data_IF_115371106787
#
_entry.id   IF_115371106787
#
_cell.length_a   1.000
_cell.length_b   1.000
_cell.length_c   1.000
_cell.angle_alpha   90.00
_cell.angle_beta   90.00
_cell.angle_gamma   90.00
#
_symmetry.space_group_name_H-M   'P 1'
#
loop_
_entity.id
_entity.type
_entity.pdbx_description
1 polymer ?
#
# COMPACT_ATOMS: atom_id res chain seq x y z
N UNK A 1 14.59 0.11 -2.65
CA UNK A 1 15.06 0.64 -2.84
C UNK A 1 14.53 1.90 -3.87
N UNK A 2 15.31 3.14 -4.19
CA UNK A 2 14.73 4.32 -4.91
C UNK A 2 15.26 4.11 -6.31
N UNK A 3 14.56 4.16 -7.08
CA UNK A 3 14.65 4.08 -8.73
C UNK A 3 15.84 5.30 -8.61
N UNK A 4 16.39 5.30 -9.74
CA UNK A 4 17.55 6.33 -9.95
C UNK A 4 17.00 6.83 -11.63
N UNK A 5 16.35 6.07 -12.08
CA UNK A 5 15.83 6.46 -13.54
C UNK A 5 14.76 7.64 -13.86
N UNK A 6 14.14 7.57 -14.65
CA UNK A 6 13.42 8.67 -15.14
C UNK A 6 12.04 8.16 -14.63
N UNK A 7 11.27 9.21 -14.14
CA UNK A 7 10.06 9.08 -14.16
C UNK A 7 9.32 8.81 -15.61
N UNK A 8 8.57 7.12 -15.76
CA UNK A 8 8.10 6.66 -17.02
C UNK A 8 6.75 6.15 -16.76
N UNK A 9 6.54 7.28 -16.27
CA UNK A 9 4.39 7.15 -16.11
C UNK A 9 4.10 6.45 -15.83
N UNK A 10 4.85 5.48 -14.53
CA UNK A 10 4.49 4.35 -13.79
C UNK A 10 4.60 2.63 -14.45
N UNK A 11 4.92 2.99 -15.78
CA UNK A 11 5.41 1.13 -16.25
C UNK A 11 6.71 0.92 -16.37
N UNK A 12 7.59 1.66 -16.06
CA UNK A 12 9.30 0.92 -15.33
C UNK A 12 9.18 1.04 -13.83
N UNK A 13 8.54 1.64 -13.63
CA UNK A 13 8.47 1.58 -11.63
C UNK A 13 7.61 0.08 -11.73
N UNK A 14 6.58 -0.11 -12.33
CA UNK A 14 5.27 -1.19 -12.12
C UNK A 14 6.33 -2.60 -12.35
N UNK A 15 7.49 -2.13 -13.54
CA UNK A 15 8.30 -3.53 -13.96
C UNK A 15 9.10 -3.67 -13.06
N UNK A 16 9.98 -2.85 -12.85
CA UNK A 16 10.46 -2.53 -11.35
C UNK A 16 10.17 -3.84 -10.03
N UNK A 17 9.16 -3.20 -9.62
CA UNK A 17 8.21 -3.57 -8.64
C UNK A 17 7.95 -5.10 -8.71
N UNK A 18 7.57 -5.58 -9.86
CA UNK A 18 7.18 -6.95 -10.19
C UNK A 18 8.58 -7.99 -10.09
N UNK A 19 9.87 -7.12 -10.66
CA UNK A 19 11.10 -7.72 -10.89
C UNK A 19 11.58 -8.34 -9.48
N UNK A 20 11.30 -7.03 -8.33
CA UNK A 20 12.02 -7.30 -7.41
C UNK A 20 11.09 -7.97 -6.16
N UNK A 21 9.56 -8.15 -6.64
CA UNK A 21 8.87 -9.30 -6.01
C UNK A 21 9.71 -10.86 -6.51
N UNK A 22 9.99 -10.96 -7.76
CA UNK A 22 10.05 -12.60 -8.14
C UNK A 22 11.56 -12.61 -7.41
N UNK A 23 12.24 -11.75 -7.54
CA UNK A 23 13.75 -11.90 -6.93
C UNK A 23 13.72 -12.44 -5.50
N UNK A 24 12.59 -11.86 -5.04
CA UNK A 24 12.65 -12.43 -3.20
C UNK A 24 11.54 -13.50 -2.88
N UNK A 25 10.74 -13.84 -4.08
CA UNK A 25 10.74 -14.98 -3.65
C UNK A 25 11.42 -16.15 -4.38
N UNK A 26 12.27 -15.76 -4.88
CA UNK A 26 13.16 -17.27 -5.92
C UNK A 26 14.28 -17.28 -4.42
N UNK A 27 14.44 -16.24 -3.51
CA UNK A 27 15.47 -16.00 -2.39
C UNK A 27 14.89 -16.57 -1.59
N UNK A 28 13.49 -16.62 -0.70
CA UNK A 28 12.92 -17.08 -0.22
C UNK A 28 11.47 -17.85 -0.51
N UNK A 29 11.81 -19.11 -0.85
CA UNK A 29 10.71 -20.13 -1.57
C UNK A 29 10.07 -20.37 -0.68
N UNK A 30 10.17 -20.81 0.85
CA UNK A 30 9.21 -20.77 1.66
C UNK A 30 8.50 -20.07 2.63
N UNK A 31 8.32 -18.89 2.35
CA UNK A 31 8.12 -17.48 2.46
C UNK A 31 6.50 -17.16 2.48
N UNK A 32 5.66 -17.75 3.57
CA UNK A 32 4.38 -17.87 3.60
C UNK A 32 3.79 -16.88 3.52
N UNK A 33 4.13 -15.91 3.39
CA UNK A 33 3.33 -14.38 2.95
C UNK A 33 4.03 -13.38 2.51
N UNK A 34 3.87 -12.54 1.44
CA UNK A 34 4.02 -11.93 0.69
C UNK A 34 3.31 -10.93 0.55
N UNK A 35 3.93 -9.65 0.90
CA UNK A 35 3.07 -8.14 1.81
C UNK A 35 3.87 -7.28 0.26
N UNK A 36 2.74 -6.00 -0.12
CA UNK A 36 3.73 -5.05 -0.85
C UNK A 36 3.01 -3.98 -0.63
N UNK A 37 4.28 -2.74 -0.24
CA UNK A 37 3.84 -1.79 0.27
C UNK A 37 4.76 -0.72 -1.10
N UNK A 38 4.13 0.82 -1.14
CA UNK A 38 4.33 1.72 -1.56
C UNK A 38 3.86 3.36 -0.68
N UNK A 39 4.73 4.03 -1.03
CA UNK A 39 4.55 5.38 -0.74
C UNK A 39 4.08 6.27 -1.81
N UNK A 40 3.08 7.09 -1.50
CA UNK A 40 2.50 8.43 -2.53
C UNK A 40 2.94 7.76 -3.88
N UNK A 41 3.20 8.34 -4.73
CA UNK A 41 3.46 7.32 -6.45
C UNK A 41 3.46 5.90 -6.21
N UNK A 42 4.45 5.96 -5.83
CA UNK A 42 4.68 4.00 -5.15
C UNK A 42 3.55 3.22 -4.76
N UNK A 43 2.57 3.75 -3.92
CA UNK A 43 1.45 3.51 -3.32
C UNK A 43 0.16 2.51 -4.78
N UNK A 44 0.17 4.15 -5.93
CA UNK A 44 -0.29 3.47 -6.78
C UNK A 44 0.31 2.69 -7.76
N UNK A 45 1.83 2.17 -7.52
CA UNK A 45 2.69 1.43 -8.49
C UNK A 45 2.12 -0.08 -7.86
N UNK A 46 2.42 0.15 -6.64
CA UNK A 46 1.89 -0.95 -5.29
C UNK A 46 0.73 -1.86 -6.29
N UNK A 47 -0.48 -1.37 -5.76
CA UNK A 47 -1.54 -1.50 -6.23
C UNK A 47 -1.72 -2.05 -7.05
N UNK A 48 -1.28 -1.74 -8.09
CA UNK A 48 -0.94 -2.19 -9.59
C UNK A 48 -0.54 -3.80 -9.66
N UNK A 49 0.93 -3.84 -8.71
CA UNK A 49 1.69 -5.25 -8.84
C UNK A 49 0.68 -6.16 -8.00
N UNK A 50 -0.38 -5.64 -7.48
CA UNK A 50 -1.15 -6.44 -6.12
C UNK A 50 -2.32 -7.09 -7.30
N UNK A 51 -3.11 -6.27 -8.40
CA UNK A 51 -3.50 -6.73 -9.27
C UNK A 51 -3.09 -8.10 -10.66
N UNK A 52 -1.77 -7.78 -10.34
CA UNK A 52 -1.17 -9.25 -11.65
C UNK A 52 -0.28 -9.98 -10.14
N UNK A 53 -0.23 -9.86 -9.31
CA UNK A 53 0.27 -11.07 -8.92
C UNK A 53 -0.25 -11.90 -7.19
N UNK A 54 -1.26 -12.69 -7.53
CA UNK A 54 -2.08 -13.42 -6.90
C UNK A 54 -1.35 -13.99 -5.65
N UNK A 55 -0.29 -14.17 -5.96
CA UNK A 55 0.52 -14.47 -4.54
C UNK A 55 0.79 -13.37 -3.43
N UNK A 56 0.62 -11.99 -3.87
CA UNK A 56 0.33 -11.17 -2.89
C UNK A 56 -0.61 -11.02 -1.39
N UNK A 57 -0.45 -11.18 -0.15
CA UNK A 57 -1.41 -11.58 0.80
C UNK A 57 -2.15 -10.67 1.03
N UNK A 58 -1.39 -9.07 1.02
CA UNK A 58 -1.95 -7.59 1.73
C UNK A 58 -0.83 -6.82 1.12
N UNK A 59 -1.56 -5.22 1.19
CA UNK A 59 -0.79 -4.28 0.93
C UNK A 59 -1.04 -3.25 1.89
N UNK A 60 0.41 -2.37 1.81
CA UNK A 60 0.68 -1.59 2.99
C UNK A 60 0.53 0.33 1.98
N UNK A 61 -0.53 1.10 1.44
CA UNK A 61 -0.58 2.25 1.24
C UNK A 61 -0.09 2.84 1.72
N UNK A 62 0.87 3.69 1.39
CA UNK A 62 1.11 4.84 2.38
C UNK A 62 1.20 6.59 1.42
N UNK A 63 -0.04 7.20 1.44
CA UNK A 63 -0.13 8.37 1.05
C UNK A 63 -0.56 8.40 -0.28
N UNK A 64 -1.75 7.48 -0.12
CA UNK A 64 -2.00 6.96 -1.90
C UNK A 64 -2.61 8.85 -2.59
N UNK A 65 -1.89 8.56 -3.36
CA UNK A 65 -2.35 9.89 -4.54
C UNK A 65 -4.19 10.01 -5.04
N UNK A 66 -4.74 9.55 -4.39
CA UNK A 66 -6.32 9.14 -4.83
C UNK A 66 -6.62 10.47 -5.49
N UNK A 67 -6.41 11.63 -5.50
CA UNK A 67 -6.94 12.89 -6.18
C UNK A 67 -5.76 12.81 -7.86
N UNK A 68 -4.38 11.89 -7.83
CA UNK A 68 -4.03 12.67 -9.14
C UNK A 68 -4.36 11.28 -10.10
N UNK A 69 -4.32 10.05 -9.83
CA UNK A 69 -4.18 8.73 -10.33
C UNK A 69 -5.61 8.21 -9.98
N UNK A 70 -6.26 7.26 -11.38
CA UNK A 70 -7.48 6.73 -10.91
C UNK A 70 -7.22 5.22 -10.43
N UNK A 71 -7.84 5.05 -9.13
CA UNK A 71 -8.19 3.20 -8.43
C UNK A 71 -9.29 2.77 -8.48
N UNK A 72 -9.61 2.80 -9.92
CA UNK A 72 -10.92 2.08 -9.70
C UNK A 72 -10.43 0.82 -10.08
N UNK A 73 -9.02 0.62 -10.67
CA UNK A 73 -9.52 -0.78 -11.23
C UNK A 73 -9.09 -1.77 -10.06
N UNK A 74 -9.15 -1.56 -9.11
CA UNK A 74 -9.17 -2.22 -7.39
C UNK A 74 -10.75 -2.69 -7.19
N UNK A 75 -11.44 -2.82 -8.18
CA UNK A 75 -12.98 -3.12 -7.88
C UNK A 75 -12.85 -4.22 -8.81
N UNK A 76 -12.96 -5.36 -8.37
CA UNK A 76 -12.80 -6.38 -6.94
C UNK A 76 -11.45 -5.91 -6.74
N UNK A 77 -10.90 -5.46 -4.96
CA UNK A 77 -9.97 -5.84 -4.95
C UNK A 77 -9.47 -6.51 -4.49
N UNK A 78 -8.17 -7.33 -4.93
CA UNK A 78 -7.60 -8.88 -4.43
C UNK A 78 -7.33 -9.46 -3.30
N UNK A 79 -7.23 -8.41 -2.08
CA UNK A 79 -6.61 -9.00 -0.89
C UNK A 79 -7.08 -7.60 0.13
N UNK A 80 -7.05 -7.87 1.51
CA UNK A 80 -7.02 -6.65 2.42
C UNK A 80 -5.73 -6.11 2.47
N UNK A 81 -6.11 -4.87 2.92
CA UNK A 81 -4.41 -4.00 3.59
C UNK A 81 -4.63 -3.24 4.44
N UNK A 82 -3.84 -2.31 4.14
CA UNK A 82 -3.28 -0.66 5.59
C UNK A 82 -3.25 0.13 4.20
N UNK A 83 -4.10 1.03 4.67
CA UNK A 83 -4.31 2.69 4.24
C UNK A 83 -3.87 3.63 5.59
N UNK A 84 -2.38 4.24 4.92
CA UNK A 84 -2.08 4.91 6.25
C UNK A 84 -1.77 7.05 5.72
N UNK A 85 -2.57 7.83 5.98
CA UNK A 85 -2.71 9.20 5.51
C UNK A 85 -2.57 10.06 6.03
N UNK A 86 -1.96 11.26 6.22
CA UNK A 86 -1.83 12.24 6.94
C UNK A 86 -3.12 13.34 6.70
N UNK A 87 -3.19 14.07 7.85
CA UNK A 87 -4.71 14.65 8.72
C UNK A 87 -4.73 16.19 7.99
N UNK A 88 -3.13 16.28 7.39
CA UNK A 88 -2.56 17.92 6.70
C UNK A 88 -1.93 17.96 5.85
N UNK A 89 -1.79 16.75 4.72
CA UNK A 89 -1.52 16.36 3.59
C UNK A 89 -2.15 17.42 2.40
N UNK A 90 -1.24 18.17 2.20
CA UNK A 90 -1.79 19.64 1.22
C UNK A 90 -1.51 18.92 -0.14
N UNK A 91 -0.42 17.72 -0.37
CA UNK A 91 -1.30 17.54 -1.99
C UNK A 91 -1.88 16.45 -1.98
N UNK A 92 -2.39 15.57 -1.13
CA UNK A 92 -3.69 14.73 -1.36
C UNK A 92 -4.61 15.02 -0.15
N UNK A 93 -5.44 15.86 -0.46
CA UNK A 93 -6.79 15.95 0.71
C UNK A 93 -6.79 14.62 1.26
N UNK A 94 -7.12 14.90 2.63
CA UNK A 94 -7.08 13.34 3.76
C UNK A 94 -9.07 13.02 3.04
N UNK A 95 -9.96 13.85 2.72
CA UNK A 95 -11.22 13.71 2.01
C UNK A 95 -10.85 12.76 0.95
N UNK A 96 -10.20 12.82 0.02
CA UNK A 96 -10.04 11.35 -0.85
C UNK A 96 -9.44 10.31 -0.72
N UNK A 97 -8.52 10.24 0.26
CA UNK A 97 -8.33 8.52 0.42
C UNK A 97 -9.44 8.30 1.24
N UNK A 98 -9.93 9.05 2.05
CA UNK A 98 -10.96 8.44 3.10
C UNK A 98 -11.98 7.86 2.22
N UNK A 99 -12.46 8.99 0.55
CA UNK A 99 -13.52 7.95 -0.39
C UNK A 99 -12.78 7.05 -0.79
N UNK A 100 -11.57 6.75 -0.90
CA UNK A 100 -11.25 5.17 -1.82
C UNK A 100 -10.99 4.55 -0.71
N UNK A 101 -11.10 4.73 0.44
CA UNK A 101 -10.89 3.69 1.95
C UNK A 101 -12.08 3.47 1.66
N UNK A 102 -13.04 4.21 1.79
CA UNK A 102 -14.27 3.66 2.16
C UNK A 102 -14.83 2.64 0.91
N UNK A 103 -14.61 2.98 -0.27
CA UNK A 103 -14.94 2.16 -1.14
C UNK A 103 -14.27 0.93 -1.21
N UNK A 104 -13.39 0.45 -0.82
CA UNK A 104 -12.66 -0.96 -0.76
C UNK A 104 -13.37 -1.05 0.73
N UNK A 105 -13.72 -0.55 1.65
CA UNK A 105 -14.08 -0.99 2.70
C UNK A 105 -15.37 -1.62 2.42
N UNK A 106 -16.23 -1.35 1.42
CA UNK A 106 -17.81 -1.57 1.09
C UNK A 106 -17.40 -2.78 0.18
N UNK A 107 -16.07 -3.22 0.08
CA UNK A 107 -15.98 -4.69 -0.82
C UNK A 107 -16.15 -5.52 0.16
N UNK A 108 -16.98 -6.98 -0.47
CA UNK A 108 -16.66 -8.09 0.27
C UNK A 108 -15.44 -9.02 0.23
N UNK A 109 -15.38 -9.83 1.50
CA UNK A 109 -14.10 -10.51 1.36
C UNK A 109 -12.87 -9.70 1.70
N UNK A 110 -12.47 -8.52 2.26
CA UNK A 110 -11.55 -8.27 2.57
C UNK A 110 -11.84 -6.64 3.83
N UNK A 111 -10.64 -6.74 4.30
CA UNK A 111 -10.88 -5.75 5.68
C UNK A 111 -9.57 -4.66 5.00
N UNK A 112 -10.05 -3.10 5.25
CA UNK A 112 -9.47 -2.29 5.03
C UNK A 112 -8.95 -1.90 6.44
N UNK A 113 -8.09 -1.61 6.57
CA UNK A 113 -7.70 -0.60 7.54
C UNK A 113 -6.85 0.41 7.57
N UNK A 114 -7.62 1.81 7.61
CA UNK A 114 -7.28 2.72 7.68
C UNK A 114 -7.10 3.80 8.44
N UNK A 115 -5.94 4.01 8.52
CA UNK A 115 -5.54 4.91 9.66
C UNK A 115 -4.55 6.53 8.98
N UNK A 116 -5.09 7.63 9.85
CA UNK A 116 -4.55 8.86 9.61
C UNK A 116 -4.31 9.26 10.55
N UNK A 117 -3.10 9.93 10.18
CA UNK A 117 -1.72 10.57 11.31
C UNK A 117 -2.00 11.70 11.71
N UNK A 118 -2.44 12.06 12.84
CA UNK A 118 -2.84 13.40 12.72
C UNK A 118 -1.54 14.67 12.97
N UNK A 119 -1.86 15.53 12.29
CA UNK A 119 -0.65 16.41 11.85
C UNK A 119 0.18 16.58 10.94
N UNK A 120 0.06 15.35 10.44
CA UNK A 120 0.76 14.83 9.01
C UNK A 120 0.73 15.26 8.09
N UNK A 121 1.89 15.75 7.15
CA UNK A 121 1.36 16.09 6.01
C UNK A 121 1.90 15.31 4.97
N UNK A 122 2.22 15.38 3.65
CA UNK A 122 2.41 14.63 2.21
C UNK A 122 3.54 13.37 3.06
N UNK A 123 4.69 14.61 2.98
CA UNK A 123 6.00 13.54 3.61
C UNK A 123 6.21 13.07 4.88
N UNK A 124 4.96 12.82 6.27
CA UNK A 124 5.04 12.95 7.61
C UNK A 124 6.01 12.94 8.32
N UNK A 125 6.41 14.53 7.52
CA UNK A 125 7.69 15.41 8.50
C UNK A 125 7.39 15.41 9.82
N UNK A 126 8.44 15.01 10.86
CA UNK A 126 8.58 14.58 12.42
C UNK A 126 7.10 13.82 12.56
N UNK A 127 6.91 12.63 11.56
CA UNK A 127 5.35 11.75 12.00
C UNK A 127 6.45 10.60 11.41
N UNK A 128 7.24 10.13 10.94
CA UNK A 128 8.11 9.14 10.19
C UNK A 128 7.88 8.01 11.40
N UNK A 129 8.25 8.23 12.14
CA UNK A 129 8.14 7.16 13.32
C UNK A 129 6.58 6.48 13.59
N UNK A 130 5.62 7.32 13.66
CA UNK A 130 4.20 7.13 14.05
C UNK A 130 4.08 6.04 12.31
N UNK A 131 4.39 6.49 11.27
CA UNK A 131 3.75 5.49 9.98
C UNK A 131 4.84 4.05 10.39
N UNK A 132 5.77 3.99 11.19
CA UNK A 132 6.85 2.79 11.33
C UNK A 132 5.66 1.65 12.20
N UNK A 133 4.94 2.82 13.35
CA UNK A 133 4.22 1.88 14.43
C UNK A 133 3.33 1.38 13.81
N UNK A 134 2.78 1.95 13.06
CA UNK A 134 1.21 1.47 12.38
C UNK A 134 1.70 0.61 10.90
N UNK A 135 2.84 0.35 11.17
CA UNK A 135 2.80 -0.68 9.91
C UNK A 135 3.01 -1.91 11.05
N UNK A 136 4.05 -1.80 11.76
CA UNK A 136 4.63 -2.78 12.34
C UNK A 136 2.98 -3.04 12.88
N UNK A 137 2.29 -2.49 13.79
CA UNK A 137 1.44 -2.86 14.40
C UNK A 137 0.11 -3.99 13.77
N UNK A 138 0.23 -3.34 12.48
CA UNK A 138 -0.78 -3.72 11.05
C UNK A 138 -0.34 -5.09 10.56
N UNK A 139 1.66 -4.95 10.48
CA UNK A 139 2.60 -6.53 10.63
C UNK A 139 1.87 -7.69 11.43
N UNK A 140 1.89 -7.12 12.71
CA UNK A 140 2.01 -8.13 14.01
C UNK A 140 0.70 -8.34 13.87
N UNK A 141 -0.60 -7.91 13.83
CA UNK A 141 -2.20 -8.20 14.01
C UNK A 141 -2.07 -9.46 13.29
N UNK A 142 -1.77 -9.01 11.69
CA UNK A 142 -2.45 -9.91 10.40
C UNK A 142 -1.44 -11.03 10.53
N UNK A 143 0.00 -11.64 10.78
CA UNK A 143 0.93 -12.31 11.06
C UNK A 143 0.20 -13.29 11.96
N UNK A 144 -0.18 -12.82 13.16
CA UNK A 144 -0.62 -13.55 14.00
C UNK A 144 -1.50 -13.94 14.00
N UNK A 145 -2.85 -13.91 13.45
CA UNK A 145 -4.28 -14.13 12.35
C UNK A 145 -4.14 -14.94 11.70
N UNK A 146 -2.80 -15.00 10.77
CA UNK A 146 -2.47 -15.70 9.55
C UNK A 146 -2.20 -16.65 10.19
N UNK A 147 -0.88 -17.02 11.49
CA UNK A 147 -0.87 -18.16 11.97
C UNK A 147 -1.34 -19.13 12.71
N UNK A 148 -2.47 -18.15 13.49
CA UNK A 148 -3.64 -19.19 13.96
C UNK A 148 -4.15 -19.57 13.14
N UNK A 149 -4.63 -19.22 12.01
CA UNK A 149 -5.51 -19.63 10.34
C UNK A 149 -4.38 -20.92 9.82
#
# INVERSE_FOLDING_TARGET
GRSQGRFDHGFGELSDAASALDWMQTINPNAKFCWISGFSFGAWIAMQVLMRRPEIHSFIAVAPPANMFDFTFLAPCPSSGLIIHGARDDLVPESDVATLAQKLQNQRHIEIDYRVIKGANHLFEDKINLVGKHIESYLDENMAIAEAG
#
